data_IF_188018912091
#
_entry.id   IF_188018912091
#
_cell.length_a   1.000
_cell.length_b   1.000
_cell.length_c   1.000
_cell.angle_alpha   90.00
_cell.angle_beta   90.00
_cell.angle_gamma   90.00
#
_symmetry.space_group_name_H-M   'P 1'
#
loop_
_entity.id
_entity.type
_entity.pdbx_description
1 polymer ?
#
# COMPACT_ATOMS: atom_id res chain seq x y z
N UNK A 1 -20.53 -21.47 -0.35
CA UNK A 1 -20.02 -20.66 0.28
C UNK A 1 -20.22 -19.39 0.33
N UNK A 2 -20.55 -18.78 2.32
CA UNK A 2 -21.29 -17.04 2.30
C UNK A 2 -19.89 -16.24 1.62
N UNK A 3 -20.37 -15.58 0.60
CA UNK A 3 -19.42 -14.42 0.61
C UNK A 3 -19.15 -13.19 1.86
N UNK A 4 -19.04 -13.24 2.60
CA UNK A 4 -18.46 -12.20 4.06
C UNK A 4 -17.85 -10.80 3.04
N UNK A 5 -18.73 -9.96 3.22
CA UNK A 5 -18.32 -8.81 2.66
C UNK A 5 -16.45 -8.70 3.66
N UNK A 6 -15.11 -8.38 3.11
CA UNK A 6 -14.44 -8.08 3.69
C UNK A 6 -14.56 -6.70 4.37
N UNK A 7 -13.86 -6.78 5.60
CA UNK A 7 -13.47 -5.84 6.54
C UNK A 7 -12.17 -5.22 6.91
N UNK A 8 -11.82 -4.05 6.11
CA UNK A 8 -10.71 -4.40 5.86
C UNK A 8 -10.15 -2.88 7.04
N UNK A 9 -9.42 -2.87 7.78
CA UNK A 9 -8.57 -1.79 8.29
C UNK A 9 -7.94 -0.50 7.78
N UNK A 10 -7.61 0.45 8.60
CA UNK A 10 -7.10 1.83 8.20
C UNK A 10 -6.01 1.66 9.01
N UNK A 11 -4.88 1.72 8.82
CA UNK A 11 -3.84 2.04 9.38
C UNK A 11 -3.16 3.31 8.93
N UNK A 12 -2.31 4.11 10.14
CA UNK A 12 -1.73 4.96 9.19
C UNK A 12 -0.61 5.17 9.50
N UNK A 13 0.13 5.76 8.27
CA UNK A 13 1.36 4.82 7.87
C UNK A 13 2.40 5.60 8.76
N UNK A 14 3.07 5.70 9.57
CA UNK A 14 4.10 6.31 10.44
C UNK A 14 5.88 6.15 10.17
N UNK A 15 6.25 5.71 9.08
CA UNK A 15 7.39 5.46 8.65
C UNK A 15 7.23 4.65 7.62
N UNK A 16 8.61 5.14 6.79
CA UNK A 16 8.86 4.88 5.44
C UNK A 16 10.34 4.04 5.73
N UNK A 17 10.28 3.02 5.60
CA UNK A 17 11.52 2.10 5.99
C UNK A 17 12.42 1.94 4.52
N UNK A 18 12.17 1.37 3.41
CA UNK A 18 12.81 1.28 2.26
C UNK A 18 12.27 0.76 1.25
N UNK A 19 12.68 1.72 0.25
CA UNK A 19 12.19 1.39 -1.10
C UNK A 19 12.17 -0.15 -1.79
N UNK A 20 11.72 -0.34 -2.39
CA UNK A 20 11.63 -1.52 -2.88
C UNK A 20 11.92 -1.69 -4.54
N UNK A 21 12.87 -1.39 -5.34
CA UNK A 21 13.46 -1.09 -6.12
C UNK A 21 12.72 -1.28 -7.51
N UNK A 22 12.22 -2.41 -7.55
CA UNK A 22 12.33 -3.38 -8.65
C UNK A 22 10.78 -3.23 -8.89
N UNK A 23 10.21 -3.18 -10.52
CA UNK A 23 9.06 -3.29 -11.35
C UNK A 23 8.70 -1.43 -11.36
N UNK A 24 7.87 -1.61 -12.39
CA UNK A 24 7.81 0.05 -12.46
C UNK A 24 6.51 0.59 -11.42
N UNK A 25 6.08 -0.04 -10.00
CA UNK A 25 5.50 0.39 -9.11
C UNK A 25 5.97 0.78 -8.00
N UNK A 26 7.58 0.50 -8.32
CA UNK A 26 8.10 1.20 -6.94
C UNK A 26 7.77 1.16 -5.33
N UNK A 27 6.73 0.21 -5.17
CA UNK A 27 5.92 -0.21 -3.77
C UNK A 27 7.58 0.18 -2.47
N UNK A 28 7.04 -0.11 -1.31
CA UNK A 28 7.89 0.09 -0.45
C UNK A 28 7.55 -0.68 0.92
N UNK A 29 8.84 -0.79 1.71
CA UNK A 29 8.11 -1.35 3.37
C UNK A 29 7.97 0.03 4.13
N UNK A 30 6.77 -0.68 4.85
CA UNK A 30 6.51 0.43 5.74
C UNK A 30 6.08 0.58 7.11
N UNK A 31 6.10 1.03 8.21
CA UNK A 31 5.69 0.77 9.55
C UNK A 31 4.34 1.86 9.49
N UNK A 32 3.42 1.57 10.26
CA UNK A 32 2.08 1.64 10.96
C UNK A 32 1.95 2.20 11.99
N UNK A 33 1.00 2.85 12.42
CA UNK A 33 0.70 3.29 13.65
C UNK A 33 0.51 1.39 14.81
N UNK A 34 -0.37 1.01 13.73
CA UNK A 34 -0.67 -0.43 14.69
C UNK A 34 0.68 -1.35 14.90
N UNK A 35 1.49 -0.98 14.64
CA UNK A 35 3.02 -1.57 15.23
C UNK A 35 3.56 -2.23 13.77
N UNK A 36 2.71 -2.91 13.12
CA UNK A 36 3.38 -3.76 11.92
C UNK A 36 3.99 -3.35 10.62
N UNK A 37 4.57 -4.18 9.82
CA UNK A 37 5.46 -3.65 8.68
C UNK A 37 4.25 -4.16 7.18
N UNK A 38 4.12 -3.32 6.40
CA UNK A 38 3.70 -3.28 5.21
C UNK A 38 4.10 -3.23 4.08
N UNK A 39 3.94 -4.41 2.94
CA UNK A 39 4.41 -3.69 1.74
C UNK A 39 3.21 -2.77 0.95
N UNK A 40 3.73 -1.58 1.07
CA UNK A 40 2.68 -0.20 0.56
C UNK A 40 3.08 -0.29 -0.59
N UNK A 41 1.34 -0.04 -1.50
CA UNK A 41 1.60 0.49 -2.85
C UNK A 41 0.98 1.70 -2.95
N UNK A 42 1.70 2.61 -4.12
CA UNK A 42 1.51 4.23 -3.94
C UNK A 42 0.43 4.12 -5.16
N UNK A 43 -0.91 4.62 -4.91
CA UNK A 43 -1.78 4.84 -5.48
C UNK A 43 -1.16 6.29 -6.73
N UNK A 44 0.04 7.01 -6.23
CA UNK A 44 0.16 8.01 -7.67
C UNK A 44 1.40 7.07 -8.36
N UNK A 45 1.53 5.93 -8.30
CA UNK A 45 2.52 4.82 -9.58
C UNK A 45 1.52 5.29 -10.58
N UNK A 46 2.58 5.04 -11.80
CA UNK A 46 1.72 4.80 -13.31
C UNK A 46 0.53 4.41 -13.35
N UNK A 47 0.17 3.21 -13.06
CA UNK A 47 -1.56 2.26 -12.95
C UNK A 47 -2.16 3.25 -11.64
N UNK A 48 -1.69 3.76 -11.08
CA UNK A 48 -2.58 4.69 -10.04
C UNK A 48 -3.29 3.91 -9.20
N UNK A 49 -4.75 3.76 -8.46
CA UNK A 49 -5.86 3.57 -7.82
C UNK A 49 -6.33 2.19 -8.82
N UNK A 50 -6.01 2.05 -10.21
CA UNK A 50 -6.64 1.15 -10.60
C UNK A 50 -5.97 -0.33 -9.97
N UNK A 51 -4.42 0.07 -9.84
CA UNK A 51 -3.93 -1.12 -9.62
C UNK A 51 -3.87 -1.31 -8.28
N UNK A 52 -4.15 -0.56 -7.06
CA UNK A 52 -4.43 -1.07 -5.86
C UNK A 52 -6.18 -1.72 -5.63
N UNK A 53 -6.82 -1.05 -6.43
CA UNK A 53 -8.29 -2.03 -6.80
C UNK A 53 -8.38 -3.61 -7.63
N UNK A 54 -7.12 -3.71 -8.23
CA UNK A 54 -6.91 -4.97 -8.60
C UNK A 54 -6.81 -6.09 -7.70
N UNK A 55 -5.31 -5.04 -6.94
CA UNK A 55 -4.56 -5.93 -5.99
C UNK A 55 -5.71 -6.54 -4.69
N UNK A 56 -6.68 -5.27 -4.56
CA UNK A 56 -7.78 -5.61 -3.72
C UNK A 56 -8.33 -6.70 -3.90
N UNK A 57 -9.21 -6.82 -5.14
CA UNK A 57 -9.68 -7.68 -5.29
C UNK A 57 -9.22 -9.17 -5.51
N UNK A 58 -8.38 -9.09 -6.53
CA UNK A 58 -7.17 -10.33 -6.16
C UNK A 58 -6.80 -11.23 -4.68
N UNK A 59 -6.15 -10.17 -4.19
CA UNK A 59 -6.57 -10.61 -2.86
C UNK A 59 -7.37 -11.04 -2.27
N UNK A 60 -8.79 -10.38 -2.47
CA UNK A 60 -9.87 -10.78 -1.60
C UNK A 60 -10.71 -11.98 -2.05
N UNK A 61 -10.19 -12.40 -3.35
CA UNK A 61 -10.67 -13.40 -4.25
C UNK A 61 -9.68 -14.73 -4.06
N UNK A 62 -8.46 -14.59 -4.04
CA UNK A 62 -7.68 -15.65 -2.71
C UNK A 62 -7.98 -15.64 -1.81
N UNK A 63 -8.36 -15.24 -0.86
CA UNK A 63 -8.91 -15.45 0.70
C UNK A 63 -10.15 -16.32 0.53
N UNK A 64 -11.18 -15.69 -0.31
CA UNK A 64 -12.31 -16.27 -0.66
C UNK A 64 -12.22 -17.96 -0.81
N UNK A 65 -11.13 -17.68 -1.98
CA UNK A 65 -10.75 -19.35 -2.59
C UNK A 65 -9.80 -20.29 -1.31
N UNK A 66 -9.83 -19.64 -0.28
CA UNK A 66 -9.15 -20.40 0.97
C UNK A 66 -7.29 -20.41 0.57
N UNK A 67 -6.90 -19.79 0.23
CA UNK A 67 -5.45 -19.00 0.08
C UNK A 67 -5.00 -18.61 1.29
N UNK A 68 -3.80 -19.03 1.87
CA UNK A 68 -3.03 -18.29 2.35
C UNK A 68 -2.74 -16.90 1.84
N UNK A 69 -2.96 -15.41 2.67
CA UNK A 69 -2.47 -14.42 1.80
C UNK A 69 -2.85 -13.68 3.04
N UNK A 70 -1.49 -12.45 3.16
CA UNK A 70 -1.22 -11.58 4.55
C UNK A 70 -2.70 -10.54 4.27
N UNK A 71 -2.73 -10.26 5.45
CA UNK A 71 -3.96 -9.19 5.39
C UNK A 71 -3.97 -8.09 4.73
N UNK A 72 -4.92 -7.77 4.27
CA UNK A 72 -4.90 -6.54 3.38
C UNK A 72 -5.43 -5.20 4.20
N UNK A 73 -4.96 -3.79 4.38
CA UNK A 73 -5.09 -3.01 4.86
C UNK A 73 -5.28 -1.58 3.91
N UNK A 74 -6.32 -0.99 4.11
CA UNK A 74 -6.15 0.73 3.63
C UNK A 74 -4.88 1.39 4.60
N UNK A 75 -4.18 2.04 3.94
CA UNK A 75 -2.89 2.70 4.28
C UNK A 75 -3.07 4.27 4.01
N UNK A 76 -3.03 5.38 5.17
CA UNK A 76 -3.16 6.74 5.09
C UNK A 76 -1.69 7.41 4.82
N UNK A 77 -1.28 7.83 3.53
CA UNK A 77 -0.41 8.46 3.88
C UNK A 77 0.00 9.65 4.20
N UNK A 78 0.58 10.44 4.82
CA UNK A 78 0.79 12.20 5.61
C UNK A 78 1.45 12.50 4.53
N UNK A 79 1.41 13.61 4.19
CA UNK A 79 1.88 15.08 2.78
C UNK A 79 3.47 14.90 3.86
N UNK A 80 4.18 14.58 5.04
CA UNK A 80 5.57 14.41 5.44
C UNK A 80 5.91 13.43 4.66
N UNK A 81 5.43 12.20 4.65
CA UNK A 81 5.68 10.91 4.11
C UNK A 81 6.74 10.87 2.97
N UNK A 82 7.99 10.23 3.32
CA UNK A 82 9.16 10.22 2.37
C UNK A 82 9.69 11.49 2.07
N UNK A 83 9.82 12.27 2.94
CA UNK A 83 10.70 14.09 3.13
C UNK A 83 12.55 13.40 3.02
N UNK A 84 13.03 12.23 3.29
CA UNK A 84 14.26 12.11 3.81
C UNK A 84 14.23 11.22 2.30
N UNK A 85 13.56 10.60 1.36
CA UNK A 85 14.10 9.89 0.07
C UNK A 85 14.85 10.97 -1.17
N UNK A 86 15.92 10.40 -1.64
CA UNK A 86 16.99 10.70 -2.03
C UNK A 86 16.38 11.38 -3.40
N UNK A 87 15.71 10.44 -4.14
CA UNK A 87 15.55 9.83 -5.53
C UNK A 87 14.16 11.16 -5.50
N UNK A 88 14.21 11.87 -6.50
CA UNK A 88 13.51 13.03 -7.39
C UNK A 88 12.15 11.92 -7.65
N UNK A 89 12.59 10.95 -8.27
CA UNK A 89 10.91 10.45 -8.90
C UNK A 89 10.40 9.66 -7.81
N UNK A 90 10.81 9.51 -7.04
CA UNK A 90 10.54 8.05 -5.74
C UNK A 90 9.72 9.51 -4.97
N UNK A 91 10.17 11.01 -4.67
CA UNK A 91 9.54 11.71 -4.02
C UNK A 91 8.52 12.42 -4.66
N UNK A 92 8.47 12.63 -6.01
CA UNK A 92 6.93 13.01 -6.54
C UNK A 92 6.09 11.96 -6.38
N UNK A 93 6.47 10.72 -6.35
CA UNK A 93 5.18 9.51 -6.03
C UNK A 93 4.60 9.36 -4.95
N UNK A 94 5.84 9.40 -3.92
CA UNK A 94 5.25 9.60 -2.24
C UNK A 94 4.54 10.98 -2.39
N UNK A 95 4.76 12.34 -2.66
CA UNK A 95 3.71 13.40 -2.97
C UNK A 95 2.47 13.08 -3.30
N UNK A 96 2.54 12.71 -4.86
CA UNK A 96 0.93 12.00 -5.28
C UNK A 96 0.31 11.27 -4.51
N UNK A 97 0.96 10.30 -3.43
CA UNK A 97 0.47 9.46 -3.13
C UNK A 97 -0.12 9.62 -1.81
N UNK A 98 -0.20 11.02 -1.39
CA UNK A 98 -0.42 11.83 0.05
C UNK A 98 -1.79 10.92 0.33
N UNK A 99 -2.76 10.69 1.69
CA UNK A 99 -3.96 10.21 1.91
C UNK A 99 -3.84 8.83 1.63
N UNK A 100 -5.47 7.95 1.46
CA UNK A 100 -5.76 6.43 1.56
C UNK A 100 -4.80 5.80 0.11
N UNK A 101 -3.87 5.02 0.55
CA UNK A 101 -3.31 4.30 -0.31
C UNK A 101 -4.07 2.75 -0.04
#
# INVERSE_FOLDING_TARGET
>A
MQLQKPTLRTVQVTRYVTPLREGGSLPAITEADDGFMYVLKFRGAGQGTRALIADLIGGELARALGFKIPELVFAELDAAFGRTEPDEEIQDLLKSSTGLN
#
